data_IF_885755913289
#
_entry.id   IF_885755913289
#
_cell.length_a   1.000
_cell.length_b   1.000
_cell.length_c   1.000
_cell.angle_alpha   90.00
_cell.angle_beta   90.00
_cell.angle_gamma   90.00
#
_symmetry.space_group_name_H-M   'P 1'
#
loop_
_entity.id
_entity.type
_entity.pdbx_description
1 polymer ?
#
# COMPACT_ATOMS: atom_id res chain seq x y z
N UNK A 1 4.84 -37.12 3.01
CA UNK A 1 5.19 -35.61 3.17
C UNK A 1 4.86 -35.05 4.97
N UNK A 2 5.58 -35.01 5.46
CA UNK A 2 5.49 -34.75 6.96
C UNK A 2 4.89 -33.18 7.32
N UNK A 3 3.13 -33.09 7.01
CA UNK A 3 2.82 -31.86 7.49
C UNK A 3 2.77 -31.50 9.15
N UNK A 4 3.72 -31.51 9.60
CA UNK A 4 3.72 -30.97 10.93
C UNK A 4 2.79 -31.12 12.07
N UNK A 5 2.62 -32.57 12.13
CA UNK A 5 1.51 -32.92 13.18
C UNK A 5 -0.13 -32.76 12.78
N UNK A 6 -0.01 -32.23 11.55
CA UNK A 6 -1.65 -32.01 11.05
C UNK A 6 -2.32 -33.37 10.33
N UNK A 7 -3.06 -34.04 10.84
CA UNK A 7 -3.78 -34.94 10.50
C UNK A 7 -5.25 -34.95 8.89
N UNK A 8 -4.52 -34.93 7.99
CA UNK A 8 -4.45 -35.15 6.60
C UNK A 8 -6.20 -36.17 6.45
N UNK A 9 -5.90 -37.02 7.34
CA UNK A 9 -7.03 -38.16 6.89
C UNK A 9 -8.29 -37.54 7.16
N UNK A 10 -8.06 -36.91 7.82
CA UNK A 10 -9.98 -36.12 7.99
C UNK A 10 -10.61 -35.56 6.29
N UNK A 11 -9.52 -34.69 5.50
CA UNK A 11 -9.75 -33.86 4.64
C UNK A 11 -10.02 -35.06 3.13
N UNK A 12 -10.91 -34.13 2.36
CA UNK A 12 -11.13 -34.58 1.38
C UNK A 12 -9.80 -34.82 0.50
N UNK A 13 -9.85 -35.64 -0.77
CA UNK A 13 -8.86 -35.32 -1.66
C UNK A 13 -8.36 -34.06 -2.18
N UNK A 14 -9.25 -33.33 -2.86
CA UNK A 14 -9.66 -32.09 -3.32
C UNK A 14 -8.77 -31.43 -2.21
N UNK A 15 -9.25 -31.31 -0.66
CA UNK A 15 -8.93 -29.97 0.04
C UNK A 15 -7.35 -30.50 0.57
N UNK A 16 -6.61 -31.42 0.55
CA UNK A 16 -4.85 -31.90 0.73
C UNK A 16 -4.32 -31.08 -0.78
N UNK A 17 -5.17 -31.50 -1.66
CA UNK A 17 -4.29 -30.85 -3.29
C UNK A 17 -4.45 -28.97 -3.00
N UNK A 18 -5.81 -28.36 -2.50
CA UNK A 18 -5.69 -27.30 -2.68
C UNK A 18 -4.36 -26.63 -1.66
N UNK A 19 -4.36 -27.29 -0.08
CA UNK A 19 -3.48 -27.11 0.71
C UNK A 19 -1.88 -27.23 0.05
N UNK A 20 -1.76 -28.39 -0.53
CA UNK A 20 -0.36 -28.32 -1.06
C UNK A 20 -0.18 -27.46 -1.91
N UNK A 21 -1.07 -27.10 -3.17
CA UNK A 21 -1.28 -26.19 -3.75
C UNK A 21 -0.98 -24.47 -3.27
N UNK A 22 -1.47 -24.21 -1.96
CA UNK A 22 -1.18 -23.00 -1.00
C UNK A 22 0.56 -23.44 -0.59
N UNK A 23 0.57 -24.26 -0.24
CA UNK A 23 1.97 -24.31 0.88
C UNK A 23 3.19 -23.82 -0.69
N UNK A 24 2.71 -24.63 -1.60
CA UNK A 24 3.83 -24.48 -2.99
C UNK A 24 3.73 -22.62 -3.35
N UNK A 25 2.12 -22.39 -3.22
CA UNK A 25 2.20 -20.92 -3.51
C UNK A 25 2.70 -19.82 -2.68
N UNK A 26 2.87 -20.04 -1.40
CA UNK A 26 3.17 -19.58 -0.49
C UNK A 26 4.98 -19.64 -0.74
N UNK A 27 5.48 -20.57 -0.84
CA UNK A 27 7.13 -20.50 -1.08
C UNK A 27 7.49 -20.25 -1.73
N UNK A 28 7.11 -20.11 -3.11
CA UNK A 28 6.77 -19.83 -4.58
C UNK A 28 6.93 -18.47 -5.09
N UNK A 29 6.66 -17.59 -3.99
CA UNK A 29 5.81 -15.95 -4.29
C UNK A 29 7.01 -15.50 -4.55
N UNK A 30 7.29 -14.48 -5.78
CA UNK A 30 8.29 -13.75 -6.22
C UNK A 30 7.78 -12.63 -5.93
N UNK A 31 8.54 -12.08 -4.92
CA UNK A 31 8.76 -10.44 -4.67
C UNK A 31 8.80 -9.88 -6.83
N UNK A 32 7.92 -8.83 -6.15
CA UNK A 32 8.06 -8.03 -7.59
C UNK A 32 9.24 -7.04 -7.72
N UNK A 33 10.29 -7.22 -8.21
CA UNK A 33 11.22 -6.39 -8.51
C UNK A 33 10.95 -5.31 -9.28
N UNK A 34 10.53 -4.01 -8.88
CA UNK A 34 10.54 -2.79 -9.95
C UNK A 34 11.92 -2.53 -10.67
N UNK A 35 11.45 -2.54 -12.12
CA UNK A 35 12.47 -2.12 -13.09
C UNK A 35 12.74 -0.95 -13.02
N UNK A 36 13.60 -0.25 -13.52
CA UNK A 36 13.85 1.40 -13.54
C UNK A 36 13.66 1.18 -15.21
N UNK A 37 12.51 2.69 -16.08
CA UNK A 37 12.48 2.61 -17.39
C UNK A 37 13.95 2.70 -17.81
N UNK A 38 14.06 2.27 -18.80
CA UNK A 38 15.08 1.77 -19.79
C UNK A 38 15.53 3.10 -20.14
N UNK A 39 14.41 4.04 -21.00
CA UNK A 39 14.81 5.31 -21.29
C UNK A 39 14.27 6.70 -20.16
N UNK A 40 14.74 5.90 -18.66
CA UNK A 40 14.16 7.41 -18.18
C UNK A 40 15.40 8.34 -18.02
N UNK A 41 14.90 9.49 -17.63
CA UNK A 41 15.60 10.76 -17.88
C UNK A 41 16.22 10.74 -16.53
N UNK A 42 17.30 11.73 -15.97
CA UNK A 42 18.12 12.02 -14.61
C UNK A 42 17.16 12.15 -13.87
N UNK A 43 15.82 12.35 -13.79
CA UNK A 43 14.75 13.16 -13.38
C UNK A 43 14.44 12.30 -12.76
N UNK A 44 13.44 11.48 -13.64
CA UNK A 44 12.72 10.02 -13.37
C UNK A 44 13.48 8.94 -12.82
N UNK A 45 15.21 8.60 -13.09
CA UNK A 45 15.83 8.01 -12.20
C UNK A 45 16.18 8.65 -10.98
N UNK A 46 15.94 9.90 -10.27
CA UNK A 46 16.15 10.54 -9.07
C UNK A 46 14.71 10.08 -8.00
N UNK A 47 13.80 10.49 -9.17
CA UNK A 47 12.28 10.31 -8.27
C UNK A 47 12.17 8.43 -8.04
N UNK A 48 12.22 7.59 -9.29
CA UNK A 48 12.97 6.23 -9.20
C UNK A 48 13.23 5.60 -7.72
N UNK A 49 14.19 6.28 -7.45
CA UNK A 49 15.31 5.95 -6.08
C UNK A 49 15.05 6.32 -5.14
N UNK A 50 14.29 7.55 -5.30
CA UNK A 50 13.57 8.25 -3.96
C UNK A 50 12.27 7.49 -3.49
N UNK A 51 11.21 7.08 -4.14
CA UNK A 51 10.10 6.52 -4.08
C UNK A 51 9.93 4.93 -4.06
N UNK A 52 11.19 4.56 -4.29
CA UNK A 52 11.98 2.77 -3.78
C UNK A 52 12.76 2.65 -2.87
N UNK A 53 12.20 4.17 -1.90
CA UNK A 53 13.49 3.75 -0.73
C UNK A 53 12.34 3.47 0.27
N UNK A 54 12.98 2.52 1.36
CA UNK A 54 11.75 1.61 2.22
C UNK A 54 11.29 3.18 3.32
N UNK A 55 12.10 3.87 3.36
CA UNK A 55 11.65 4.87 4.19
C UNK A 55 10.03 5.88 3.60
N UNK A 56 10.30 5.87 2.37
CA UNK A 56 9.17 6.25 1.81
C UNK A 56 7.77 5.74 2.04
N UNK A 57 8.47 4.49 1.75
CA UNK A 57 6.94 3.56 2.33
C UNK A 57 6.72 3.29 3.61
N UNK A 58 7.63 3.53 4.54
CA UNK A 58 7.09 3.81 5.83
C UNK A 58 6.34 5.12 6.09
N UNK A 59 7.16 5.88 5.52
CA UNK A 59 6.56 7.45 5.67
C UNK A 59 4.30 7.82 5.15
N UNK A 60 4.64 6.72 4.54
CA UNK A 60 3.06 7.27 3.99
C UNK A 60 2.19 5.99 4.34
N UNK A 61 2.61 4.74 5.43
CA UNK A 61 1.87 4.11 6.21
C UNK A 61 1.73 4.36 7.71
N UNK A 62 2.96 5.29 8.15
CA UNK A 62 2.41 6.26 9.14
C UNK A 62 2.00 7.23 9.59
N UNK A 63 1.87 8.42 7.77
CA UNK A 63 0.47 8.96 7.65
C UNK A 63 -0.78 8.47 7.30
N UNK A 64 -0.64 7.50 7.28
CA UNK A 64 -1.99 6.75 6.84
C UNK A 64 -2.71 6.43 8.13
N UNK A 65 -1.95 6.14 9.38
CA UNK A 65 -2.15 5.77 10.41
C UNK A 65 -2.77 6.67 11.26
N UNK A 66 -1.67 7.75 11.38
CA UNK A 66 -1.59 8.87 12.19
C UNK A 66 -3.32 9.61 11.15
N UNK A 67 -3.63 9.69 10.19
CA UNK A 67 -4.91 10.58 9.72
C UNK A 67 -6.37 9.87 10.26
N UNK A 68 -5.62 8.42 10.07
CA UNK A 68 -7.00 7.03 10.94
C UNK A 68 -7.28 7.35 12.11
N UNK A 69 -6.22 7.60 13.34
CA UNK A 69 -6.04 7.77 14.60
C UNK A 69 -7.05 9.45 14.81
N UNK A 70 -6.31 9.80 14.36
CA UNK A 70 -7.00 11.71 14.32
C UNK A 70 -8.34 11.36 13.76
N UNK A 71 -9.01 11.24 13.47
CA UNK A 71 -10.59 10.42 12.83
C UNK A 71 -11.20 9.51 13.79
N UNK A 72 -10.33 8.58 14.80
CA UNK A 72 -10.63 7.85 15.57
C UNK A 72 -11.04 9.17 17.03
N UNK A 73 -10.03 9.77 16.82
CA UNK A 73 -10.50 11.03 18.04
C UNK A 73 -11.23 11.64 18.19
N UNK A 74 -12.34 11.63 16.76
CA UNK A 74 -13.60 12.61 16.32
C UNK A 74 -14.66 12.79 17.97
N UNK A 75 -14.72 12.96 18.65
CA UNK A 75 -16.15 13.56 19.74
C UNK A 75 -16.95 13.85 19.62
N UNK A 76 -18.42 13.32 19.89
CA UNK A 76 -19.66 13.80 19.53
C UNK A 76 -19.43 15.07 20.54
N UNK A 77 -19.75 16.31 20.24
CA UNK A 77 -20.07 17.61 21.27
C UNK A 77 -18.52 18.68 21.29
N UNK A 78 -17.78 18.15 20.39
CA UNK A 78 -16.13 18.79 20.12
C UNK A 78 -16.58 20.45 19.82
N UNK A 79 -15.46 20.94 20.11
CA UNK A 79 -15.60 22.65 19.69
C UNK A 79 -16.06 22.83 18.17
N UNK A 80 -16.49 23.97 17.82
CA UNK A 80 -16.36 24.74 16.15
C UNK A 80 -14.77 24.57 15.72
N UNK A 81 -14.10 24.60 16.96
CA UNK A 81 -12.25 25.01 16.70
C UNK A 81 -11.54 24.02 16.22
N UNK A 82 -12.17 22.68 17.30
CA UNK A 82 -11.91 21.31 16.83
C UNK A 82 -12.10 20.72 15.21
N UNK A 83 -13.25 20.71 15.31
CA UNK A 83 -13.97 20.28 13.45
C UNK A 83 -13.20 21.09 12.72
N UNK A 84 -12.69 22.45 12.59
CA UNK A 84 -12.42 23.35 11.78
C UNK A 84 -10.85 23.03 11.74
N UNK A 85 -10.22 22.31 12.76
CA UNK A 85 -8.84 21.83 13.23
C UNK A 85 -8.60 20.05 12.33
N UNK A 86 -9.63 19.58 12.33
CA UNK A 86 -9.50 17.98 11.72
C UNK A 86 -9.41 18.14 10.55
N UNK A 87 -10.96 19.21 9.88
CA UNK A 87 -10.98 19.02 8.61
C UNK A 87 -9.39 19.36 7.72
N UNK A 88 -9.11 20.51 8.04
CA UNK A 88 -7.37 20.67 7.81
C UNK A 88 -6.51 20.15 7.58
N UNK A 89 -6.54 19.29 9.09
CA UNK A 89 -5.98 18.16 8.80
C UNK A 89 -5.57 16.93 7.85
N UNK A 90 -7.34 16.72 7.63
CA UNK A 90 -7.76 15.59 6.70
C UNK A 90 -7.36 16.21 5.50
N UNK A 91 -7.04 17.42 5.01
CA UNK A 91 -6.79 18.15 3.40
C UNK A 91 -5.37 18.38 3.28
N UNK A 92 -5.20 18.44 4.26
CA UNK A 92 -3.35 17.96 4.64
C UNK A 92 -2.70 16.93 4.39
N UNK A 93 -3.48 16.00 4.66
CA UNK A 93 -3.25 14.49 4.29
C UNK A 93 -3.59 14.05 2.94
N UNK A 94 -4.83 14.49 2.28
CA UNK A 94 -5.34 14.42 1.35
C UNK A 94 -4.24 14.94 0.15
N UNK A 95 -3.76 16.37 0.70
CA UNK A 95 -2.93 16.41 -0.50
C UNK A 95 -1.50 16.21 -0.34
N UNK A 96 -0.83 15.56 0.63
CA UNK A 96 0.28 14.70 0.39
C UNK A 96 0.05 13.40 0.10
N UNK A 97 -0.79 13.03 -0.01
CA UNK A 97 -0.97 11.87 -0.69
C UNK A 97 -1.21 12.20 -2.12
N UNK A 98 -2.36 13.53 -2.14
CA UNK A 98 -2.15 13.70 -3.73
C UNK A 98 0.02 13.30 -4.02
N UNK A 99 0.34 14.03 -3.45
CA UNK A 99 1.61 14.69 -3.94
C UNK A 99 2.42 13.47 -4.31
N UNK A 100 2.19 12.50 -3.35
CA UNK A 100 2.65 10.86 -3.37
C UNK A 100 2.12 10.14 -4.17
N UNK A 101 1.32 10.19 -5.09
CA UNK A 101 0.83 9.43 -6.42
C UNK A 101 1.46 9.99 -7.12
N UNK A 102 1.31 11.48 -7.41
CA UNK A 102 2.02 12.57 -8.47
C UNK A 102 3.71 11.63 -8.67
N UNK A 103 4.50 11.52 -7.49
CA UNK A 103 5.57 11.09 -7.62
C UNK A 103 6.13 9.53 -7.86
N UNK A 104 5.14 9.26 -7.64
CA UNK A 104 5.03 7.38 -7.65
C UNK A 104 5.01 7.38 -9.34
N UNK A 105 3.95 8.03 -9.75
CA UNK A 105 3.39 8.04 -11.02
C UNK A 105 4.69 8.48 -12.21
N UNK A 106 5.64 9.41 -11.78
CA UNK A 106 6.56 10.31 -12.38
C UNK A 106 8.12 9.37 -12.32
N UNK A 107 8.30 8.43 -11.19
CA UNK A 107 9.14 7.91 -11.02
C UNK A 107 8.99 6.58 -11.52
N UNK A 108 7.86 5.51 -10.84
CA UNK A 108 7.54 4.48 -12.03
C UNK A 108 6.97 4.61 -13.09
N UNK A 109 6.40 5.17 -13.73
CA UNK A 109 5.74 5.89 -15.05
C UNK A 109 3.93 5.11 -14.94
N UNK A 110 3.21 5.64 -15.56
CA UNK A 110 1.63 5.57 -15.94
C UNK A 110 1.38 3.77 -15.59
N UNK A 111 1.68 3.01 -16.42
CA UNK A 111 1.41 1.74 -16.55
C UNK A 111 1.77 0.72 -15.02
N UNK A 112 3.06 0.92 -14.56
CA UNK A 112 3.90 0.32 -13.50
C UNK A 112 2.76 0.63 -12.21
N UNK A 113 2.58 1.56 -11.79
CA UNK A 113 1.82 2.41 -11.06
C UNK A 113 -0.04 1.64 -10.84
N UNK A 114 0.00 2.19 -12.10
CA UNK A 114 -1.52 1.43 -12.42
C UNK A 114 -1.60 -0.01 -11.82
N UNK A 115 -0.93 -0.83 -12.17
CA UNK A 115 -0.51 -2.39 -12.21
C UNK A 115 -0.33 -3.17 -10.86
N UNK A 116 0.23 -2.25 -9.83
CA UNK A 116 -0.20 -2.25 -8.46
C UNK A 116 -0.79 -1.92 -7.66
N UNK A 117 -1.76 -3.50 -7.28
CA UNK A 117 -2.94 -3.18 -6.02
C UNK A 117 -2.74 -1.84 -5.54
N UNK A 118 -1.40 -1.87 -4.60
CA UNK A 118 -1.61 -0.97 -3.48
C UNK A 118 -1.54 0.25 -3.87
N UNK A 119 -0.51 0.53 -4.97
CA UNK A 119 -0.77 2.05 -5.50
C UNK A 119 -2.05 2.39 -5.90
N UNK A 120 -3.05 1.32 -6.24
CA UNK A 120 -4.68 1.52 -6.87
C UNK A 120 -5.63 1.59 -5.23
N UNK A 121 -5.15 1.53 -4.57
CA UNK A 121 -5.78 1.69 -3.18
C UNK A 121 -5.39 2.86 -3.09
N UNK A 122 -4.29 3.41 -2.60
CA UNK A 122 -3.89 4.87 -2.58
C UNK A 122 -4.30 5.82 -3.34
N UNK A 123 -4.67 5.69 -4.23
CA UNK A 123 -5.04 6.40 -5.53
C UNK A 123 -6.62 6.92 -5.37
N UNK A 124 -7.45 5.80 -5.08
CA UNK A 124 -8.82 5.83 -4.74
C UNK A 124 -8.88 6.19 -3.35
N UNK A 125 -7.69 6.15 -2.53
CA UNK A 125 -8.00 6.94 -0.95
C UNK A 125 -7.99 8.23 -1.15
N UNK A 126 -6.93 8.99 -2.09
CA UNK A 126 -6.98 10.23 -2.54
C UNK A 126 -8.35 10.68 -3.28
N UNK A 127 -8.96 9.70 -3.85
CA UNK A 127 -10.17 10.17 -4.83
C UNK A 127 -11.17 10.05 -4.01
N UNK A 128 -11.52 9.72 -3.09
CA UNK A 128 -12.22 9.97 -1.85
C UNK A 128 -12.24 10.73 -1.10
N UNK A 129 -11.47 11.57 -0.64
CA UNK A 129 -11.07 12.04 0.47
C UNK A 129 -11.57 13.32 -0.45
#
# INVERSE_FOLDING_TARGET
RDHGGFDDSKLSPKQVEWIDTIHTWLSTRPERLYRCPENAGKLQRALFRLVHHPTFTWVSIAAVALNTIIMMCDHFGASETYWAVSDGINDAFALLFALEAVLKIAGMGFAEYFDDSWNRLDFVLVLLS
#
